data_IF_460677774283
#
_entry.id   IF_460677774283
#
_cell.length_a   1.000
_cell.length_b   1.000
_cell.length_c   1.000
_cell.angle_alpha   90.00
_cell.angle_beta   90.00
_cell.angle_gamma   90.00
#
_symmetry.space_group_name_H-M   'P 1'
#
loop_
_entity.id
_entity.type
_entity.pdbx_description
1 polymer ?
#
# COMPACT_ATOMS: atom_id res chain seq x y z
N UNK A 1 18.75 30.83 8.72
CA UNK A 1 19.29 30.66 7.32
C UNK A 1 20.94 31.88 7.95
N UNK A 2 21.02 33.21 7.69
CA UNK A 2 21.76 33.87 8.23
C UNK A 2 22.97 32.97 9.11
N UNK A 3 23.16 32.57 9.83
CA UNK A 3 23.64 31.74 11.15
C UNK A 3 24.28 30.59 10.57
N UNK A 4 23.81 30.26 9.75
CA UNK A 4 24.12 28.90 9.45
C UNK A 4 25.00 28.63 7.80
N UNK A 5 24.31 29.13 6.84
CA UNK A 5 24.47 29.47 5.85
C UNK A 5 24.13 30.72 5.15
N UNK A 6 24.75 31.61 5.44
CA UNK A 6 24.82 33.26 4.83
C UNK A 6 24.87 33.02 3.17
N UNK A 7 25.43 32.17 2.45
CA UNK A 7 25.18 31.93 1.27
C UNK A 7 24.25 30.85 0.41
N UNK A 8 23.19 30.56 1.68
CA UNK A 8 22.48 30.22 1.12
C UNK A 8 20.80 30.89 1.28
N UNK A 9 21.06 32.07 1.39
CA UNK A 9 19.92 32.94 1.73
C UNK A 9 18.88 32.69 1.10
N UNK A 10 18.98 32.64 -0.58
CA UNK A 10 17.54 32.19 -1.55
C UNK A 10 16.57 31.25 -1.11
N UNK A 11 17.10 30.42 -0.46
CA UNK A 11 16.28 29.11 -0.23
C UNK A 11 14.93 29.15 0.56
N UNK A 12 15.21 30.30 1.20
CA UNK A 12 14.26 30.36 2.08
C UNK A 12 13.02 31.64 1.72
N UNK A 13 12.22 30.86 1.15
CA UNK A 13 11.22 31.87 0.62
C UNK A 13 9.55 32.40 1.47
N UNK A 14 9.26 32.98 1.35
CA UNK A 14 7.87 33.39 2.30
C UNK A 14 6.85 33.04 1.00
N UNK A 15 6.03 32.04 1.96
CA UNK A 15 4.88 31.60 1.07
C UNK A 15 3.45 32.12 1.66
N UNK A 16 2.96 33.04 0.74
CA UNK A 16 2.22 33.72 0.88
C UNK A 16 0.18 33.43 0.36
N UNK A 17 0.29 32.28 -0.33
CA UNK A 17 -1.03 32.23 -1.14
C UNK A 17 -2.27 31.61 0.00
N UNK A 18 -3.79 31.82 -0.19
CA UNK A 18 -4.44 31.09 0.03
C UNK A 18 -4.09 29.55 0.27
N UNK A 19 -3.71 29.05 -0.67
CA UNK A 19 -3.77 27.32 -0.66
C UNK A 19 -2.98 26.91 0.27
N UNK A 20 -3.25 25.76 1.36
CA UNK A 20 -2.64 24.80 1.95
C UNK A 20 -1.44 24.80 1.63
N UNK A 21 0.22 25.17 1.99
CA UNK A 21 1.55 24.82 1.51
C UNK A 21 1.98 23.37 0.81
N UNK A 22 1.46 22.46 2.01
CA UNK A 22 1.78 21.26 1.27
C UNK A 22 0.94 20.56 0.46
N UNK A 23 -0.79 21.16 -0.06
CA UNK A 23 -1.14 20.95 -1.20
C UNK A 23 -0.78 21.76 -2.47
N UNK A 24 -0.52 22.96 -2.18
CA UNK A 24 0.79 23.92 -3.30
C UNK A 24 1.06 22.58 -3.96
N UNK A 25 2.18 22.43 -3.07
CA UNK A 25 3.58 21.29 -3.93
C UNK A 25 2.99 19.97 -3.83
N UNK A 26 1.30 19.59 -3.75
CA UNK A 26 1.42 18.59 -3.79
C UNK A 26 1.93 17.36 -2.92
N UNK A 27 2.35 17.60 -1.72
CA UNK A 27 2.99 16.96 -0.31
C UNK A 27 2.10 16.16 0.05
N UNK A 28 1.03 16.56 0.59
CA UNK A 28 -0.41 15.82 1.05
C UNK A 28 -0.47 14.14 0.37
N UNK A 29 -0.44 14.70 -1.20
CA UNK A 29 -0.82 13.39 -2.10
C UNK A 29 0.47 12.47 -2.50
N UNK A 30 1.57 13.18 -2.09
CA UNK A 30 3.40 12.35 -2.30
C UNK A 30 2.65 11.47 -0.91
N UNK A 31 3.08 11.79 0.27
CA UNK A 31 2.79 11.03 1.55
C UNK A 31 1.95 10.37 1.43
N UNK A 32 0.58 10.45 1.26
CA UNK A 32 -0.92 9.32 0.77
C UNK A 32 0.19 8.35 0.04
N UNK A 33 0.59 8.32 -1.12
CA UNK A 33 0.80 7.83 -1.88
C UNK A 33 1.97 7.21 -1.47
N UNK A 34 2.93 7.13 -0.81
CA UNK A 34 3.83 6.85 -0.73
C UNK A 34 3.76 5.62 0.74
N UNK A 35 2.82 6.11 1.38
CA UNK A 35 2.38 5.22 2.58
C UNK A 35 1.47 4.26 2.51
N UNK A 36 0.72 4.22 1.34
CA UNK A 36 -0.46 3.19 1.09
C UNK A 36 0.33 1.47 1.12
N UNK A 37 -0.40 0.61 1.42
CA UNK A 37 -0.67 -0.75 1.18
C UNK A 37 0.17 -1.12 -0.02
N UNK A 38 -0.17 -0.40 -1.39
CA UNK A 38 0.21 -0.24 -2.44
C UNK A 38 0.93 0.60 -2.96
N UNK A 39 2.25 0.40 -3.42
CA UNK A 39 3.16 1.67 -4.00
C UNK A 39 3.16 1.52 -5.17
N UNK A 40 2.71 2.34 -6.68
CA UNK A 40 3.23 2.16 -7.63
C UNK A 40 4.41 3.42 -7.98
N UNK A 41 4.85 2.18 -9.21
CA UNK A 41 6.28 3.22 -9.61
C UNK A 41 6.01 2.94 -11.19
N UNK A 42 7.00 3.87 -11.72
CA UNK A 42 7.05 4.02 -12.95
C UNK A 42 6.53 3.10 -13.75
N UNK A 43 6.12 2.70 -15.33
CA UNK A 43 5.63 1.59 -15.94
C UNK A 43 4.46 1.15 -15.41
N UNK A 44 3.52 0.86 -14.11
CA UNK A 44 2.45 0.30 -14.27
C UNK A 44 2.23 -0.73 -13.58
N UNK A 45 4.28 -1.13 -12.88
CA UNK A 45 4.44 -2.03 -12.13
C UNK A 45 4.12 -1.55 -10.43
N UNK A 46 3.99 -2.56 -9.44
CA UNK A 46 3.80 -2.29 -8.26
C UNK A 46 4.17 -2.96 -7.10
N UNK A 47 4.11 -2.58 -6.17
CA UNK A 47 4.59 -3.54 -4.98
C UNK A 47 3.80 -3.26 -3.56
N UNK A 48 3.38 -4.60 -3.43
CA UNK A 48 2.30 -4.35 -2.07
C UNK A 48 2.98 -4.84 -0.58
N UNK A 49 2.95 -3.57 0.04
CA UNK A 49 3.78 -3.85 1.35
C UNK A 49 2.80 -4.40 2.48
N UNK A 50 3.19 -5.44 3.18
CA UNK A 50 2.11 -5.91 4.41
C UNK A 50 3.22 -6.13 5.43
N UNK A 51 2.61 -6.05 6.74
CA UNK A 51 3.16 -5.60 8.01
C UNK A 51 2.64 -7.32 8.84
N UNK A 52 3.09 -8.10 9.15
CA UNK A 52 2.59 -9.13 9.78
C UNK A 52 3.31 -9.41 11.84
N UNK A 53 2.80 -9.71 12.52
CA UNK A 53 3.11 -9.99 13.98
C UNK A 53 4.96 -9.87 13.73
N UNK A 54 5.51 -10.83 13.09
CA UNK A 54 7.12 -11.11 13.36
C UNK A 54 7.89 -10.84 12.01
N UNK A 55 7.48 -10.29 11.12
CA UNK A 55 8.43 -9.95 9.71
C UNK A 55 7.36 -8.78 8.72
N UNK A 56 8.00 -8.28 7.74
CA UNK A 56 7.44 -7.23 6.68
C UNK A 56 7.57 -7.99 5.94
N UNK A 57 6.46 -8.24 4.48
CA UNK A 57 6.29 -8.87 3.37
C UNK A 57 6.06 -8.08 1.95
N UNK A 58 6.77 -7.97 0.82
CA UNK A 58 6.83 -7.10 0.08
C UNK A 58 6.11 -8.37 -1.27
N UNK A 59 5.70 -8.05 -2.09
CA UNK A 59 5.16 -8.63 -2.92
C UNK A 59 5.59 -7.82 -4.35
N UNK A 60 6.24 -8.00 -5.31
CA UNK A 60 6.41 -7.32 -6.64
C UNK A 60 5.77 -7.88 -7.42
N UNK A 61 4.91 -7.02 -8.49
CA UNK A 61 4.33 -7.24 -9.73
C UNK A 61 3.64 -6.45 -10.42
N UNK A 62 3.91 -7.02 -11.45
CA UNK A 62 4.64 -6.08 -13.02
C UNK A 62 3.37 -5.26 -13.31
N UNK A 63 1.95 -5.50 -13.01
CA UNK A 63 0.97 -4.94 -13.64
C UNK A 63 0.90 -5.69 -15.25
N UNK A 64 0.00 -4.74 -15.87
CA UNK A 64 -0.16 -4.62 -17.45
C UNK A 64 0.46 -4.99 -18.33
N UNK A 65 1.86 -5.09 -17.54
CA UNK A 65 3.21 -5.12 -18.91
C UNK A 65 3.63 -6.53 -18.67
N UNK A 66 2.55 -7.43 -18.67
CA UNK A 66 3.57 -9.08 -18.79
C UNK A 66 3.16 -9.06 -20.41
N UNK A 67 4.33 -8.79 -21.16
CA UNK A 67 4.40 -9.13 -22.40
C UNK A 67 4.60 -10.96 -22.46
N UNK A 68 3.91 -11.38 -23.13
CA UNK A 68 3.97 -12.90 -23.63
C UNK A 68 5.28 -12.85 -24.96
N UNK A 69 6.40 -13.77 -24.48
CA UNK A 69 7.08 -14.31 -25.65
C UNK A 69 8.43 -14.07 -25.26
N UNK A 70 9.78 -14.52 -25.84
CA UNK A 70 10.83 -14.19 -25.21
C UNK A 70 11.68 -13.09 -24.46
N UNK A 71 10.78 -11.84 -24.41
CA UNK A 71 11.13 -10.89 -23.48
C UNK A 71 10.52 -10.72 -22.06
N UNK A 72 9.64 -11.61 -21.97
CA UNK A 72 9.35 -12.09 -20.78
C UNK A 72 10.23 -12.36 -19.22
N UNK A 73 11.24 -12.79 -19.26
CA UNK A 73 12.95 -12.74 -18.60
C UNK A 73 13.70 -11.61 -18.50
N UNK A 74 13.82 -11.00 -19.74
CA UNK A 74 14.30 -9.32 -19.84
C UNK A 74 13.18 -8.29 -18.66
N UNK A 75 12.05 -8.79 -19.07
CA UNK A 75 11.29 -7.46 -18.81
C UNK A 75 10.69 -7.64 -16.89
N UNK A 76 11.13 -9.04 -16.76
CA UNK A 76 10.88 -9.59 -15.37
C UNK A 76 12.03 -9.07 -14.62
N UNK A 77 13.63 -9.07 -14.89
CA UNK A 77 14.57 -8.39 -14.69
C UNK A 77 14.26 -6.75 -14.27
N UNK A 78 13.82 -6.12 -15.63
CA UNK A 78 13.35 -5.13 -15.07
C UNK A 78 12.95 -4.54 -14.48
N UNK A 79 12.11 -5.04 -14.40
CA UNK A 79 10.43 -4.93 -13.21
C UNK A 79 10.77 -4.76 -12.14
N UNK A 80 12.24 -6.22 -11.56
CA UNK A 80 12.68 -6.13 -10.44
C UNK A 80 13.68 -6.02 -10.11
N UNK A 81 14.85 -4.73 -10.80
CA UNK A 81 15.34 -4.12 -10.55
C UNK A 81 14.56 -2.49 -10.41
N UNK A 82 13.86 -2.25 -11.02
CA UNK A 82 13.16 -0.77 -10.27
C UNK A 82 12.08 -1.04 -9.22
N UNK A 83 11.85 -2.12 -8.81
CA UNK A 83 11.17 -2.70 -7.49
C UNK A 83 12.21 -2.98 -6.31
N UNK A 84 13.05 -3.11 -6.76
CA UNK A 84 14.31 -3.05 -5.48
C UNK A 84 14.73 -1.63 -5.01
N UNK A 85 15.02 -0.97 -6.39
CA UNK A 85 14.89 0.79 -5.80
C UNK A 85 13.78 1.41 -5.01
N UNK A 86 12.87 1.41 -5.43
CA UNK A 86 11.50 1.57 -4.54
C UNK A 86 11.48 0.79 -2.92
N UNK A 87 11.86 -0.38 -3.34
CA UNK A 87 12.11 -1.43 -1.88
C UNK A 87 12.87 -0.26 -1.15
N UNK A 88 14.13 -0.52 -1.37
CA UNK A 88 14.94 0.14 -0.92
C UNK A 88 14.92 1.78 -0.56
N UNK A 89 13.85 2.17 -1.05
CA UNK A 89 13.49 3.68 -0.47
C UNK A 89 12.35 4.26 0.25
N UNK A 90 11.67 2.58 0.23
CA UNK A 90 10.45 2.43 1.10
C UNK A 90 11.06 2.08 2.35
N UNK A 91 12.04 0.79 2.66
CA UNK A 91 12.71 0.68 3.73
C UNK A 91 13.05 1.65 4.71
N UNK A 92 13.56 3.22 4.14
CA UNK A 92 14.26 4.48 4.66
C UNK A 92 13.07 4.88 5.20
N UNK A 93 12.11 5.39 3.76
CA UNK A 93 11.14 6.03 4.58
C UNK A 93 9.99 6.02 5.19
N UNK A 94 9.66 4.60 5.48
CA UNK A 94 8.79 3.92 6.55
C UNK A 94 9.41 3.65 7.95
N UNK A 95 11.28 3.55 7.85
CA UNK A 95 11.76 3.34 8.88
C UNK A 95 11.63 1.54 9.16
N UNK A 96 11.27 0.99 7.90
CA UNK A 96 11.23 -0.77 8.60
C UNK A 96 12.36 -1.26 9.13
N UNK A 97 12.25 -1.98 9.78
CA UNK A 97 13.29 -3.22 10.78
C UNK A 97 12.87 -4.33 10.91
N UNK A 98 13.87 -5.01 11.66
CA UNK A 98 14.05 -6.58 11.30
C UNK A 98 14.22 -7.74 10.64
N UNK A 99 12.72 -8.58 10.30
CA UNK A 99 13.31 -9.25 9.16
C UNK A 99 11.93 -8.57 7.82
N UNK A 100 12.59 -8.40 6.81
CA UNK A 100 12.21 -8.36 5.73
C UNK A 100 12.27 -9.30 4.71
N UNK A 101 10.95 -9.83 3.68
CA UNK A 101 10.70 -10.91 3.02
C UNK A 101 10.47 -10.12 2.14
N UNK A 102 10.70 -10.23 0.60
CA UNK A 102 10.78 -9.81 0.01
C UNK A 102 10.74 -10.99 -1.39
N UNK A 103 9.41 -10.88 -2.44
CA UNK A 103 8.72 -11.53 -3.53
C UNK A 103 9.17 -10.98 -4.79
N UNK A 104 9.88 -11.39 -5.36
CA UNK A 104 10.37 -10.88 -6.95
C UNK A 104 9.99 -11.64 -7.88
N UNK A 105 9.22 -10.93 -9.22
CA UNK A 105 9.05 -12.25 -10.01
C UNK A 105 9.61 -12.75 -9.96
N UNK A 106 9.93 -14.23 -10.75
CA UNK A 106 10.27 -14.94 -11.14
C UNK A 106 11.20 -15.21 -12.17
N UNK A 107 12.64 -15.39 -12.07
CA UNK A 107 13.25 -15.24 -13.14
C UNK A 107 14.11 -16.70 -13.56
N UNK A 108 14.83 -17.17 -14.08
CA UNK A 108 15.16 -18.74 -14.71
C UNK A 108 16.50 -18.40 -14.59
N UNK A 109 17.13 -17.18 -15.19
CA UNK A 109 18.18 -17.58 -15.43
C UNK A 109 19.35 -16.89 -14.45
N UNK A 110 20.39 -17.69 -13.25
CA UNK A 110 21.02 -17.54 -12.60
C UNK A 110 21.65 -16.07 -12.41
N UNK A 111 22.11 -15.59 -13.57
CA UNK A 111 22.68 -14.79 -13.49
C UNK A 111 21.85 -13.21 -13.52
N UNK A 112 20.48 -12.89 -13.97
CA UNK A 112 19.57 -12.35 -13.69
C UNK A 112 18.94 -12.34 -12.16
N UNK A 113 19.02 -13.35 -11.23
CA UNK A 113 19.04 -13.43 -10.13
C UNK A 113 20.29 -12.95 -9.07
N UNK A 114 21.51 -13.07 -9.64
CA UNK A 114 22.62 -12.27 -9.33
C UNK A 114 22.82 -10.86 -9.36
N UNK A 115 22.56 -10.73 -10.77
CA UNK A 115 22.25 -8.67 -11.04
C UNK A 115 21.85 -8.52 -10.21
N UNK A 116 20.15 -9.03 -9.89
CA UNK A 116 19.04 -8.44 -8.93
C UNK A 116 19.76 -8.06 -7.70
N UNK A 117 20.52 -9.10 -6.72
CA UNK A 117 21.46 -9.42 -5.91
C UNK A 117 22.26 -8.00 -5.56
N UNK A 118 23.12 -7.96 -6.18
CA UNK A 118 24.43 -7.47 -6.92
C UNK A 118 23.28 -5.25 -6.78
N UNK A 119 22.58 -5.69 -7.54
CA UNK A 119 21.83 -4.23 -7.92
C UNK A 119 21.12 -3.79 -6.54
N UNK A 120 20.28 -4.71 -5.49
CA UNK A 120 20.08 -3.90 -4.34
C UNK A 120 20.98 -4.34 -2.88
N UNK A 121 21.98 -4.80 -3.06
CA UNK A 121 23.42 -4.37 -2.17
C UNK A 121 23.95 -2.71 -2.45
N UNK A 122 24.16 -2.68 -3.75
CA UNK A 122 24.70 -1.52 -3.98
C UNK A 122 23.35 -0.66 -3.58
N UNK A 123 22.31 -0.52 -3.83
CA UNK A 123 21.41 0.68 -3.45
C UNK A 123 21.35 0.51 -1.78
N UNK A 124 21.26 -0.35 -1.52
CA UNK A 124 20.91 -0.58 -0.02
C UNK A 124 22.45 -0.16 0.81
N UNK A 125 23.80 0.13 -0.08
CA UNK A 125 25.11 0.34 0.63
C UNK A 125 24.99 1.89 1.32
N UNK A 126 23.69 2.38 0.94
CA UNK A 126 23.66 4.17 1.45
C UNK A 126 22.75 4.64 2.86
N UNK A 127 22.37 2.85 2.66
CA UNK A 127 21.24 3.04 3.93
C UNK A 127 22.30 3.44 5.48
N UNK A 128 21.80 4.19 6.20
CA UNK A 128 22.18 4.08 7.97
C UNK A 128 22.37 2.94 8.72
N UNK A 129 21.06 2.26 8.64
CA UNK A 129 20.70 1.17 8.97
C UNK A 129 21.78 -0.50 8.86
N UNK A 130 22.26 -0.65 9.76
CA UNK A 130 22.97 -1.87 10.01
C UNK A 130 21.86 -2.78 9.07
N UNK A 131 22.46 -3.51 7.89
CA UNK A 131 21.44 -4.58 7.52
C UNK A 131 22.31 -5.71 6.98
N UNK A 132 21.59 -6.55 6.72
CA UNK A 132 22.19 -7.81 5.99
C UNK A 132 21.14 -8.19 4.68
N UNK A 133 21.66 -9.09 3.77
CA UNK A 133 20.56 -9.39 2.78
C UNK A 133 21.52 -10.81 1.54
N UNK A 134 20.26 -11.76 1.95
CA UNK A 134 20.29 -12.64 1.20
C UNK A 134 20.31 -12.80 0.15
N UNK A 135 21.28 -13.80 -0.72
CA UNK A 135 20.98 -13.85 -2.30
C UNK A 135 19.56 -14.69 -2.35
N UNK A 136 18.91 -14.49 -3.75
CA UNK A 136 17.66 -15.13 -3.78
C UNK A 136 17.58 -16.69 -3.94
N UNK A 137 16.44 -16.45 -3.51
CA UNK A 137 16.37 -18.04 -3.17
C UNK A 137 15.82 -18.90 -5.01
N UNK A 138 15.97 -20.22 -5.09
CA UNK A 138 15.63 -20.27 -6.67
C UNK A 138 14.18 -19.97 -6.71
N UNK A 139 13.20 -19.71 -5.69
CA UNK A 139 11.65 -19.56 -5.77
C UNK A 139 11.32 -17.58 -5.46
N UNK A 140 12.83 -17.00 -6.19
CA UNK A 140 11.94 -15.68 -6.17
C UNK A 140 12.44 -15.00 -5.07
N UNK A 141 12.56 -15.44 -3.51
CA UNK A 141 12.64 -14.77 -2.27
C UNK A 141 13.78 -14.22 -1.89
N UNK A 142 13.78 -12.54 -1.36
CA UNK A 142 15.02 -12.29 -1.20
C UNK A 142 14.68 -11.94 0.36
N UNK A 143 15.15 -12.53 1.28
CA UNK A 143 16.03 -11.87 2.68
C UNK A 143 16.73 -10.88 3.14
N UNK A 144 16.35 -9.67 3.45
CA UNK A 144 16.32 -8.66 4.33
C UNK A 144 16.50 -8.66 5.62
N UNK A 145 17.73 -8.62 6.67
CA UNK A 145 17.76 -8.08 7.92
C UNK A 145 17.83 -6.90 7.95
N UNK A 146 17.24 -6.12 8.55
CA UNK A 146 17.83 -4.19 8.97
C UNK A 146 17.19 -4.29 10.23
N UNK A 147 18.30 -3.02 11.10
CA UNK A 147 18.39 -2.75 12.26
C UNK A 147 16.94 -2.15 12.47
N UNK A 148 16.21 -2.25 13.62
CA UNK A 148 15.06 -1.12 13.76
C UNK A 148 15.97 -0.14 14.30
N UNK A 149 15.73 1.22 14.13
CA UNK A 149 16.39 2.62 14.18
C UNK A 149 15.65 2.85 15.31
N UNK A 150 14.32 3.63 14.42
CA UNK A 150 13.66 3.83 15.51
C UNK A 150 12.09 2.82 15.32
N UNK A 151 10.67 3.27 15.69
CA UNK A 151 9.70 2.42 15.72
C UNK A 151 8.98 2.80 14.17
N UNK A 152 8.77 1.69 13.65
CA UNK A 152 8.03 1.97 12.18
C UNK A 152 6.97 2.68 11.66
N UNK A 153 7.24 3.56 10.55
CA UNK A 153 6.07 4.85 10.54
C UNK A 153 5.43 3.83 9.68
N UNK A 154 4.34 4.14 10.62
CA UNK A 154 2.83 3.58 9.65
C UNK A 154 1.62 4.63 9.70
N UNK A 155 1.55 5.00 8.44
CA UNK A 155 0.35 6.43 8.49
C UNK A 155 -0.46 5.53 7.86
N UNK A 156 -1.73 5.38 8.94
CA UNK A 156 -2.92 5.05 8.23
C UNK A 156 -3.57 6.02 7.29
N UNK A 157 -3.22 5.27 5.73
CA UNK A 157 -4.70 6.40 4.89
C UNK A 157 -5.47 6.32 4.58
N UNK A 158 -6.31 4.86 5.12
CA UNK A 158 -7.79 4.75 4.76
C UNK A 158 -8.05 4.39 5.76
N UNK A 159 -9.45 4.93 6.00
CA UNK A 159 -10.38 4.14 7.11
C UNK A 159 -11.27 2.53 6.35
N UNK A 160 -11.86 2.09 7.64
CA UNK A 160 -12.55 1.31 7.28
C UNK A 160 -13.68 1.25 6.98
N UNK A 161 -13.92 0.72 5.74
CA UNK A 161 -15.30 0.85 5.26
C UNK A 161 -16.85 0.67 5.79
N UNK A 162 -17.73 1.20 6.14
CA UNK A 162 -19.02 1.62 7.37
C UNK A 162 -19.67 0.47 6.50
N UNK A 163 -19.61 0.62 5.38
CA UNK A 163 -20.67 -0.90 4.70
C UNK A 163 -19.93 -2.52 5.21
N UNK A 164 -18.52 -2.73 4.93
CA UNK A 164 -18.16 -4.14 5.03
C UNK A 164 -17.00 -4.15 6.41
N UNK A 165 -17.06 -3.32 7.17
CA UNK A 165 -16.31 -3.50 8.57
C UNK A 165 -14.56 -3.50 7.88
N UNK A 166 -14.14 -3.51 6.45
CA UNK A 166 -13.09 -4.06 5.96
C UNK A 166 -12.67 -5.29 5.22
N UNK A 167 -13.65 -6.08 5.25
CA UNK A 167 -14.25 -7.38 4.96
C UNK A 167 -14.45 -7.22 3.53
N UNK A 168 -14.47 -6.28 2.74
CA UNK A 168 -14.50 -6.30 0.95
C UNK A 168 -15.55 -6.76 0.34
N UNK A 169 -16.50 -7.59 1.77
CA UNK A 169 -17.29 -8.09 1.35
C UNK A 169 -18.78 -7.85 1.96
N UNK A 170 -19.53 -7.61 1.17
CA UNK A 170 -20.94 -7.54 1.88
C UNK A 170 -22.24 -8.88 2.07
N UNK A 171 -23.09 -8.88 2.95
CA UNK A 171 -24.00 -10.28 2.19
C UNK A 171 -24.97 -10.05 1.23
N UNK A 172 -25.21 -11.03 0.26
CA UNK A 172 -26.02 -11.08 -0.92
C UNK A 172 -27.07 -10.47 -0.88
N UNK A 173 -27.49 -9.31 -1.70
CA UNK A 173 -28.70 -8.31 -1.70
C UNK A 173 -30.00 -9.12 -1.26
N UNK A 174 -29.83 -10.49 -2.14
CA UNK A 174 -31.14 -11.27 -2.43
C UNK A 174 -31.74 -11.49 -1.08
N UNK A 175 -31.02 -11.77 -0.06
CA UNK A 175 -31.62 -12.32 1.33
C UNK A 175 -31.63 -10.90 2.14
N UNK A 176 -31.60 -9.84 1.69
CA UNK A 176 -31.65 -9.07 2.79
C UNK A 176 -33.04 -7.90 2.79
N UNK A 177 -33.68 -8.02 1.87
CA UNK A 177 -35.09 -7.67 2.10
C UNK A 177 -35.83 -8.31 2.93
N UNK A 178 -35.68 -9.95 2.85
CA UNK A 178 -36.51 -11.18 4.11
C UNK A 178 -35.76 -10.72 5.76
N UNK A 179 -34.46 -10.71 5.42
CA UNK A 179 -33.84 -10.51 7.10
C UNK A 179 -34.30 -8.95 7.23
N UNK A 180 -34.39 -7.80 6.20
CA UNK A 180 -34.65 -6.67 6.98
C UNK A 180 -36.30 -6.83 7.56
N UNK A 181 -37.12 -7.75 6.57
CA UNK A 181 -38.40 -7.97 7.05
C UNK A 181 -38.55 -8.36 8.74
N UNK A 182 -38.09 -9.48 8.72
CA UNK A 182 -37.87 -10.59 9.95
C UNK A 182 -37.43 -9.75 11.02
N UNK A 183 -36.53 -8.68 10.83
CA UNK A 183 -36.09 -7.90 12.06
C UNK A 183 -37.18 -6.80 12.19
N UNK A 184 -37.94 -5.73 11.07
CA UNK A 184 -38.74 -5.35 11.82
C UNK A 184 -39.88 -6.01 12.25
N UNK A 185 -40.66 -6.65 11.95
CA UNK A 185 -41.65 -7.76 12.28
C UNK A 185 -41.26 -8.01 13.53
N UNK A 186 -40.12 -8.46 14.10
CA UNK A 186 -39.76 -8.78 15.54
C UNK A 186 -39.58 -7.94 16.57
N UNK A 187 -39.08 -6.74 15.64
CA UNK A 187 -39.18 -5.71 16.98
C UNK A 187 -40.47 -4.73 17.03
N UNK A 188 -41.93 -4.95 15.72
CA UNK A 188 -43.01 -3.97 16.40
C UNK A 188 -43.98 -5.60 16.51
N UNK A 189 -43.49 -6.50 16.73
CA UNK A 189 -44.64 -7.60 17.12
C UNK A 189 -44.13 -8.65 18.46
N UNK A 190 -42.35 -8.31 18.31
CA UNK A 190 -42.57 -9.01 19.87
C UNK A 190 -42.09 -7.94 20.22
N UNK A 191 -41.22 -7.28 20.65
CA UNK A 191 -41.03 -6.24 21.40
C UNK A 191 -41.61 -4.75 21.52
N UNK A 192 -42.65 -4.54 20.55
CA UNK A 192 -43.99 -3.60 20.42
C UNK A 192 -43.06 -2.34 20.17
N UNK A 193 -42.34 -2.14 19.20
CA UNK A 193 -41.37 -0.76 19.44
C UNK A 193 -42.10 0.10 18.44
N UNK A 194 -42.33 1.31 18.77
CA UNK A 194 -43.58 1.87 17.74
C UNK A 194 -42.65 3.13 17.20
N UNK A 195 -41.30 3.56 17.65
CA UNK A 195 -40.57 4.29 16.98
C UNK A 195 -39.33 3.31 16.75
N UNK A 196 -38.67 3.82 15.29
CA UNK A 196 -36.84 2.79 15.32
C UNK A 196 -36.93 3.80 13.85
N UNK A 197 -35.85 3.86 13.68
CA UNK A 197 -35.09 4.37 12.91
C UNK A 197 -33.76 2.94 12.26
N UNK A 198 -33.95 3.12 10.77
CA UNK A 198 -33.46 1.99 10.21
C UNK A 198 -32.01 2.83 9.18
N UNK A 199 -30.90 2.22 9.39
CA UNK A 199 -29.44 3.12 8.87
C UNK A 199 -29.31 1.85 7.52
N UNK A 200 -29.64 2.53 6.62
CA UNK A 200 -29.40 1.56 5.34
C UNK A 200 -28.00 2.18 4.52
N UNK A 201 -27.33 1.08 3.42
CA UNK A 201 -26.75 2.08 2.35
C UNK A 201 -27.34 3.09 1.82
N UNK A 202 -27.01 3.70 0.69
CA UNK A 202 -27.77 3.93 -0.40
C UNK A 202 -28.29 3.63 -1.85
N UNK A 203 -27.46 2.37 -2.00
CA UNK A 203 -28.24 1.53 -2.64
C UNK A 203 -29.21 0.95 -2.56
N UNK A 204 -29.59 0.70 -1.38
CA UNK A 204 -31.27 -0.34 -0.47
C UNK A 204 -32.06 1.02 -0.66
N UNK A 205 -31.89 2.28 -0.60
CA UNK A 205 -32.67 3.03 -0.68
C UNK A 205 -33.24 3.62 -2.41
N UNK A 206 -32.03 3.33 -2.90
CA UNK A 206 -32.43 4.01 -4.55
C UNK A 206 -33.46 2.27 -5.19
N UNK A 207 -33.02 1.47 -4.51
CA UNK A 207 -33.90 0.60 -4.61
C UNK A 207 -35.54 0.63 -4.00
N UNK A 208 -35.80 0.73 -3.14
CA UNK A 208 -37.06 1.15 -2.74
C UNK A 208 -37.91 2.18 -3.09
N UNK A 209 -37.18 3.29 -3.98
CA UNK A 209 -37.59 3.84 -4.17
C UNK A 209 -38.10 3.58 -5.98
N UNK A 210 -37.98 2.84 -6.55
CA UNK A 210 -37.98 1.88 -7.69
C UNK A 210 -39.27 0.81 -7.24
N UNK A 211 -39.90 1.23 -6.17
CA UNK A 211 -41.03 0.06 -6.37
C UNK A 211 -40.39 -1.62 -5.87
N UNK A 212 -39.57 -1.73 -6.20
CA UNK A 212 -38.86 -3.21 -5.92
C UNK A 212 -38.76 -4.02 -4.02
N UNK A 213 -39.86 -3.03 -3.30
CA UNK A 213 -39.97 -3.49 -2.12
C UNK A 213 -41.69 -3.51 -1.72
#
# INVERSE_FOLDING_TARGET
VNLIAPERQEIVQLYDKDEPIFDHFNITRQIKSSFGKIVSFKSGAYIIIEHTEALHVIDVNSGNRAKAGNDQESNALEVNLRAADEIARQLRLRDMGGIIVVDFIDMNKAEHRQTLYEHMRTIMANDRARHNILPLSKFGLMQITRQRVRPALDIVTTEACPSCFGKGEVQPSLLFTDVLREKIDYLLNSLKVKNFIVYVHPFIEKKKKKGIF
#
